data_IF_392088256843
#
_entry.id   IF_392088256843
#
_cell.length_a   1.000
_cell.length_b   1.000
_cell.length_c   1.000
_cell.angle_alpha   90.00
_cell.angle_beta   90.00
_cell.angle_gamma   90.00
#
_symmetry.space_group_name_H-M   'P 1'
#
loop_
_entity.id
_entity.type
_entity.pdbx_description
1 polymer ?
#
# COMPACT_ATOMS: atom_id res chain seq x y z
N UNK A 1 -44.58 5.48 13.89
CA UNK A 1 -44.24 6.21 14.13
C UNK A 1 -42.41 6.72 13.78
N UNK A 2 -42.68 6.79 12.66
CA UNK A 2 -41.07 7.25 11.93
C UNK A 2 -40.33 8.14 12.50
N UNK A 3 -39.58 8.34 13.54
CA UNK A 3 -38.57 9.47 13.68
C UNK A 3 -37.92 10.00 12.80
N UNK A 4 -38.31 11.73 11.98
CA UNK A 4 -37.54 12.31 10.97
C UNK A 4 -36.43 12.67 11.84
N UNK A 5 -34.94 12.23 11.54
CA UNK A 5 -33.90 12.90 11.96
C UNK A 5 -33.58 13.46 11.05
N UNK A 6 -33.45 15.35 11.71
CA UNK A 6 -33.14 16.57 10.88
C UNK A 6 -31.58 16.07 10.80
N UNK A 7 -31.45 16.55 9.63
CA UNK A 7 -29.60 16.76 9.26
C UNK A 7 -29.36 18.14 9.55
N UNK A 8 -28.48 18.11 10.24
CA UNK A 8 -28.04 20.05 9.93
C UNK A 8 -27.53 20.51 8.76
N UNK A 9 -27.73 21.59 8.59
CA UNK A 9 -27.55 21.95 7.05
C UNK A 9 -26.27 21.86 6.64
N UNK A 10 -25.17 21.87 7.26
CA UNK A 10 -23.88 21.52 6.96
C UNK A 10 -23.52 20.61 6.58
N UNK A 11 -24.43 19.09 7.30
CA UNK A 11 -24.18 17.49 6.45
C UNK A 11 -24.17 17.34 5.59
N UNK A 12 -25.70 18.59 5.20
CA UNK A 12 -26.15 18.08 3.71
C UNK A 12 -25.39 18.40 2.35
N UNK A 13 -24.72 19.84 2.64
CA UNK A 13 -23.69 20.08 1.45
C UNK A 13 -22.36 19.22 1.68
N UNK A 14 -22.04 18.84 2.72
CA UNK A 14 -20.93 17.14 2.97
C UNK A 14 -20.84 16.43 2.19
N UNK A 15 -22.01 15.64 2.08
CA UNK A 15 -22.75 14.80 1.60
C UNK A 15 -23.17 15.27 -0.11
N UNK A 16 -23.42 16.06 -0.12
CA UNK A 16 -23.67 16.31 -1.67
C UNK A 16 -22.17 16.33 -2.45
N UNK A 17 -21.17 17.07 -2.07
CA UNK A 17 -20.13 17.21 -2.59
C UNK A 17 -19.37 15.75 -2.40
N UNK A 18 -19.47 14.99 -1.67
CA UNK A 18 -19.39 13.85 -1.26
C UNK A 18 -19.61 12.68 -2.66
N UNK A 19 -20.93 12.79 -2.70
CA UNK A 19 -21.71 12.41 -3.91
C UNK A 19 -21.23 12.51 -4.97
N UNK A 20 -20.72 13.97 -5.91
CA UNK A 20 -19.80 14.61 -7.08
C UNK A 20 -18.96 14.27 -7.04
N UNK A 21 -17.71 13.93 -6.00
CA UNK A 21 -16.28 13.65 -6.26
C UNK A 21 -16.55 11.81 -6.38
N UNK A 22 -17.33 11.37 -5.76
CA UNK A 22 -17.42 9.45 -6.52
C UNK A 22 -17.92 9.52 -7.32
N UNK A 23 -18.95 10.63 -8.39
CA UNK A 23 -19.42 10.52 -10.05
C UNK A 23 -17.99 10.83 -10.66
N UNK A 24 -17.19 11.87 -9.99
CA UNK A 24 -16.29 12.33 -10.60
C UNK A 24 -15.08 10.81 -10.95
N UNK A 25 -14.88 10.37 -9.66
CA UNK A 25 -13.82 9.45 -9.68
C UNK A 25 -14.93 8.16 -10.84
N UNK A 26 -16.08 7.61 -10.89
CA UNK A 26 -16.23 6.91 -11.45
C UNK A 26 -16.23 7.03 -12.92
N UNK A 27 -16.56 8.43 -13.38
CA UNK A 27 -15.84 9.04 -14.87
C UNK A 27 -14.45 8.69 -15.15
N UNK A 28 -13.65 8.44 -14.29
CA UNK A 28 -12.25 8.71 -14.50
C UNK A 28 -11.56 6.70 -14.17
N UNK A 29 -13.04 5.85 -13.83
CA UNK A 29 -12.30 4.60 -14.19
C UNK A 29 -12.30 3.96 -15.07
N UNK A 30 -11.36 3.10 -14.60
CA UNK A 30 -10.67 2.53 -15.95
C UNK A 30 -11.62 1.01 -17.04
N UNK A 31 -11.55 1.49 -18.02
CA UNK A 31 -13.09 0.26 -18.72
C UNK A 31 -12.23 -1.08 -19.18
N UNK A 32 -11.05 -1.07 -19.45
CA UNK A 32 -10.13 -2.03 -19.46
C UNK A 32 -9.31 -2.87 -18.34
N UNK A 33 -9.44 -4.09 -18.49
CA UNK A 33 -8.27 -4.70 -17.02
C UNK A 33 -6.60 -4.44 -17.11
N UNK A 34 -6.23 -3.99 -18.28
CA UNK A 34 -4.81 -3.57 -18.39
C UNK A 34 -4.59 -2.19 -17.90
N UNK A 35 -5.53 -1.52 -18.42
CA UNK A 35 -5.57 0.06 -17.66
C UNK A 35 -5.74 -0.17 -16.17
N UNK A 36 -6.43 -0.90 -15.60
CA UNK A 36 -6.74 -1.07 -14.12
C UNK A 36 -5.60 -1.72 -13.67
N UNK A 37 -4.83 -2.85 -13.94
CA UNK A 37 -3.81 -3.23 -13.79
C UNK A 37 -2.30 -2.31 -13.62
N UNK A 38 -2.51 -1.17 -14.65
CA UNK A 38 -1.38 -0.76 -14.90
C UNK A 38 -1.32 0.32 -14.07
N UNK A 39 -2.23 1.04 -13.56
CA UNK A 39 -2.83 1.84 -12.34
C UNK A 39 -2.61 1.61 -11.15
N UNK A 40 -2.87 0.57 -10.78
CA UNK A 40 -2.63 -0.07 -9.60
C UNK A 40 -0.92 -0.52 -9.33
N UNK A 41 -0.41 -0.78 -10.54
CA UNK A 41 1.04 -0.97 -10.68
C UNK A 41 1.77 0.31 -10.58
N UNK A 42 1.03 1.26 -11.01
CA UNK A 42 1.73 2.73 -11.01
C UNK A 42 1.83 3.50 -9.35
N UNK A 43 0.52 3.15 -9.32
CA UNK A 43 0.12 3.70 -7.59
C UNK A 43 1.31 2.84 -6.45
N UNK A 44 1.36 1.51 -6.56
CA UNK A 44 2.56 1.00 -5.96
C UNK A 44 3.98 1.29 -5.92
N UNK A 45 3.87 1.64 -7.36
CA UNK A 45 5.50 2.27 -7.79
C UNK A 45 5.70 3.35 -7.30
N UNK A 46 4.46 4.60 -6.97
CA UNK A 46 4.65 5.76 -6.60
C UNK A 46 5.11 6.02 -4.76
N UNK A 47 3.98 4.90 -4.11
CA UNK A 47 4.42 4.16 -2.65
C UNK A 47 5.60 4.10 -2.52
N UNK A 48 6.15 3.43 -2.84
CA UNK A 48 7.96 2.95 -2.96
C UNK A 48 8.70 4.30 -3.53
N UNK A 49 8.27 4.80 -4.27
CA UNK A 49 9.16 6.14 -4.89
C UNK A 49 9.06 7.54 -3.74
N UNK A 50 8.13 7.30 -3.56
CA UNK A 50 7.74 8.54 -2.45
C UNK A 50 7.99 8.25 -0.59
N UNK A 51 8.06 7.11 -0.13
CA UNK A 51 8.82 6.14 0.78
C UNK A 51 10.29 6.52 0.48
N UNK A 52 11.39 5.91 -0.35
CA UNK A 52 12.74 6.30 -0.83
C UNK A 52 12.97 7.77 -0.35
N UNK A 53 11.78 8.50 -1.12
CA UNK A 53 11.97 10.27 -1.20
C UNK A 53 12.03 10.52 0.73
N UNK A 54 10.74 10.20 1.31
CA UNK A 54 10.91 10.48 3.17
C UNK A 54 12.36 9.86 3.51
N UNK A 55 12.51 8.81 3.30
CA UNK A 55 13.90 8.29 4.14
C UNK A 55 15.22 9.43 3.71
N UNK A 56 15.67 9.66 2.33
CA UNK A 56 16.23 10.64 1.96
C UNK A 56 16.11 12.07 2.68
N UNK A 57 15.23 12.09 2.96
CA UNK A 57 14.61 13.70 3.41
C UNK A 57 15.47 13.56 4.95
N UNK A 58 14.63 12.59 5.53
CA UNK A 58 15.35 12.25 7.38
C UNK A 58 16.98 11.80 7.45
N UNK A 59 16.86 11.47 6.62
CA UNK A 59 18.78 11.11 6.51
C UNK A 59 19.51 12.53 6.34
N UNK A 60 19.06 13.87 5.50
CA UNK A 60 19.82 15.01 5.25
C UNK A 60 19.36 15.60 6.71
N UNK A 61 18.11 15.64 6.80
CA UNK A 61 17.93 16.51 8.01
C UNK A 61 18.81 16.20 9.46
N UNK A 62 19.25 14.61 9.96
CA UNK A 62 19.35 14.27 10.76
C UNK A 62 20.77 14.59 10.72
N UNK A 63 21.42 14.72 9.63
CA UNK A 63 23.04 14.78 9.10
C UNK A 63 23.09 16.32 10.16
N UNK A 64 22.23 17.18 9.28
CA UNK A 64 22.58 18.48 9.34
C UNK A 64 22.60 19.06 11.29
N UNK A 65 21.66 18.09 11.72
CA UNK A 65 21.26 18.94 13.45
C UNK A 65 22.50 18.07 13.76
N UNK A 66 23.37 17.09 13.72
CA UNK A 66 24.67 16.97 13.89
C UNK A 66 25.65 17.58 13.84
N UNK A 67 25.56 18.67 12.86
CA UNK A 67 26.93 19.99 12.99
C UNK A 67 26.14 20.78 13.61
N UNK A 68 25.41 20.85 14.56
CA UNK A 68 24.76 22.81 15.10
C UNK A 68 24.99 22.45 16.40
N UNK A 69 25.47 21.44 17.11
CA UNK A 69 25.94 21.68 18.70
C UNK A 69 26.98 22.14 19.26
N UNK A 70 27.31 23.29 18.48
CA UNK A 70 28.36 24.33 19.08
C UNK A 70 27.60 25.93 19.39
N UNK A 71 26.62 26.23 20.24
CA UNK A 71 26.24 27.29 20.44
C UNK A 71 25.09 26.65 22.17
N UNK A 72 25.56 26.63 23.07
CA UNK A 72 25.09 27.23 24.63
C UNK A 72 24.47 28.46 24.70
N UNK A 73 23.31 28.39 24.60
CA UNK A 73 22.12 29.67 25.33
C UNK A 73 21.36 29.26 25.91
N UNK A 74 22.07 28.86 27.26
CA UNK A 74 21.02 29.23 28.25
C UNK A 74 20.64 30.14 28.72
N UNK A 75 18.57 30.24 28.27
CA UNK A 75 17.99 31.48 29.47
C UNK A 75 16.80 30.81 29.61
N UNK A 76 17.50 31.18 31.15
CA UNK A 76 16.02 30.64 32.21
C UNK A 76 14.84 31.67 31.74
N UNK A 77 14.07 31.20 31.22
CA UNK A 77 12.13 32.14 31.09
C UNK A 77 11.37 30.80 31.64
N UNK A 78 11.01 30.99 33.15
CA UNK A 78 9.90 30.07 33.61
C UNK A 78 8.16 30.26 33.21
N UNK A 79 7.88 29.31 32.60
CA UNK A 79 6.51 29.17 32.00
C UNK A 79 6.37 27.84 31.40
N UNK A 80 6.01 26.70 32.14
CA UNK A 80 5.39 25.40 32.37
C UNK A 80 4.20 25.38 31.22
N UNK A 81 4.13 25.83 30.41
CA UNK A 81 2.94 24.85 29.32
C UNK A 81 4.21 23.66 29.40
N UNK A 82 3.17 22.18 29.58
CA UNK A 82 4.32 20.77 29.55
C UNK A 82 3.66 20.93 27.77
N UNK A 83 5.14 21.28 27.63
CA UNK A 83 5.93 21.17 26.13
C UNK A 83 5.76 20.05 26.05
N UNK A 84 4.71 18.98 25.51
CA UNK A 84 4.76 17.46 24.91
C UNK A 84 6.08 17.86 23.95
N UNK A 85 7.29 18.81 23.56
CA UNK A 85 8.17 18.43 23.12
C UNK A 85 8.63 16.62 23.14
N UNK A 86 7.99 16.43 21.88
CA UNK A 86 8.68 15.08 21.34
C UNK A 86 9.71 15.26 20.68
N UNK A 87 10.25 15.77 20.96
CA UNK A 87 11.85 15.79 20.47
C UNK A 87 12.23 14.68 19.71
N UNK A 88 11.83 14.53 18.62
CA UNK A 88 12.08 13.71 18.08
C UNK A 88 13.73 12.61 18.06
N UNK A 89 13.79 12.01 18.66
CA UNK A 89 14.92 11.39 18.41
C UNK A 89 15.88 11.49 17.34
N UNK A 90 16.82 12.17 17.96
CA UNK A 90 17.77 12.10 16.93
C UNK A 90 18.45 10.80 16.24
N UNK A 91 18.67 10.51 14.86
CA UNK A 91 19.01 9.23 14.52
C UNK A 91 20.44 9.27 15.17
N UNK A 92 20.54 8.05 15.69
CA UNK A 92 21.89 7.04 16.14
C UNK A 92 22.96 7.31 14.76
N UNK A 93 24.23 7.21 14.73
CA UNK A 93 25.06 7.27 13.10
C UNK A 93 24.97 5.75 12.96
N UNK A 94 23.95 4.64 13.96
CA UNK A 94 24.26 3.08 13.13
C UNK A 94 22.72 3.34 12.41
N UNK A 95 21.89 4.06 13.31
CA UNK A 95 20.41 4.25 12.77
C UNK A 95 20.48 4.98 11.35
N UNK A 96 21.41 5.73 11.32
CA UNK A 96 21.65 6.83 10.23
C UNK A 96 22.14 5.69 8.72
N UNK A 97 22.96 4.63 9.27
CA UNK A 97 23.76 3.64 8.42
C UNK A 97 22.73 2.61 7.83
N UNK A 98 21.82 1.94 8.72
CA UNK A 98 21.32 1.26 8.71
C UNK A 98 19.76 1.88 7.69
N UNK A 99 19.40 3.31 7.39
CA UNK A 99 18.48 3.89 6.92
C UNK A 99 19.39 3.95 5.40
N UNK A 100 20.60 4.52 5.07
CA UNK A 100 21.54 4.61 3.93
C UNK A 100 21.26 3.47 3.64
N UNK A 101 21.78 2.31 4.03
CA UNK A 101 21.81 0.71 3.26
C UNK A 101 20.08 0.41 2.83
N UNK A 102 19.40 0.69 3.50
CA UNK A 102 18.10 0.36 2.86
C UNK A 102 17.82 0.91 1.58
N UNK A 103 18.40 2.27 1.05
CA UNK A 103 17.47 2.94 0.32
C UNK A 103 18.07 2.06 -1.00
N UNK A 104 19.08 1.33 -1.20
CA UNK A 104 19.34 0.57 -2.69
C UNK A 104 18.33 -0.27 -2.41
N UNK A 105 18.16 -1.06 -1.46
CA UNK A 105 17.16 -2.22 -1.63
C UNK A 105 15.45 -1.51 -2.14
N UNK A 106 14.85 -0.66 -2.12
CA UNK A 106 13.74 -0.01 -2.19
C UNK A 106 14.25 0.62 -3.38
N UNK A 107 15.06 0.68 -3.68
CA UNK A 107 15.76 1.23 -5.52
C UNK A 107 15.20 -0.22 -6.31
N UNK A 108 15.79 -1.46 -6.02
CA UNK A 108 15.56 -2.72 -6.45
C UNK A 108 14.09 -2.52 -6.58
N UNK A 109 13.42 -2.87 -5.57
CA UNK A 109 11.81 -2.69 -5.76
C UNK A 109 11.24 -1.91 -6.34
N UNK A 110 11.71 -0.90 -6.51
CA UNK A 110 11.20 0.44 -7.80
C UNK A 110 11.48 0.03 -9.06
N UNK A 111 12.69 -0.50 -9.14
CA UNK A 111 13.20 -1.31 -10.51
C UNK A 111 12.02 -2.23 -11.08
N UNK A 112 11.61 -3.64 -9.82
CA UNK A 112 10.82 -4.14 -10.23
C UNK A 112 9.47 -3.65 -10.52
N UNK A 113 9.54 -3.02 -9.90
CA UNK A 113 7.80 -2.07 -10.47
C UNK A 113 8.21 -1.46 -12.00
N UNK A 114 8.78 -1.23 -12.33
CA UNK A 114 9.21 -0.16 -13.41
C UNK A 114 9.44 -1.49 -14.43
N UNK A 115 9.71 -2.65 -14.73
CA UNK A 115 9.87 -3.81 -15.43
C UNK A 115 8.39 -4.43 -15.91
N UNK A 116 7.90 -4.46 -14.59
CA UNK A 116 6.50 -4.91 -14.39
C UNK A 116 5.83 -4.56 -15.21
N UNK A 117 5.61 -2.66 -15.05
CA UNK A 117 4.83 -1.64 -15.95
C UNK A 117 5.14 -1.75 -17.28
N UNK A 118 6.28 -1.72 -17.49
CA UNK A 118 7.36 -1.97 -19.11
C UNK A 118 6.50 -2.89 -19.91
N UNK A 119 6.76 -4.38 -19.17
CA UNK A 119 6.27 -5.96 -19.79
C UNK A 119 4.83 -5.67 -19.69
N UNK A 120 4.31 -5.18 -19.00
CA UNK A 120 2.49 -5.14 -18.71
C UNK A 120 1.85 -4.32 -20.57
N UNK A 121 3.19 -3.01 -20.36
CA UNK A 121 2.49 -2.05 -21.52
C UNK A 121 2.83 -2.86 -23.30
N UNK A 122 4.28 -3.77 -23.20
CA UNK A 122 4.69 -3.97 -24.48
C UNK A 122 3.25 -5.41 -24.76
N UNK A 123 2.90 -6.19 -23.39
CA UNK A 123 1.78 -7.25 -24.09
C UNK A 123 0.43 -6.92 -24.41
N UNK A 124 -0.07 -7.68 -25.40
CA UNK A 124 -1.43 -8.18 -25.31
C UNK A 124 -2.09 -8.51 -24.77
N UNK A 125 -2.91 -8.13 -23.33
CA UNK A 125 -3.42 -8.68 -22.14
C UNK A 125 -5.33 -9.15 -22.71
N UNK A 126 -5.31 -8.53 -23.43
CA UNK A 126 -6.80 -8.24 -24.22
C UNK A 126 -7.08 -9.61 -24.71
N UNK A 127 -6.25 -10.62 -25.76
CA UNK A 127 -6.57 -11.65 -26.30
C UNK A 127 -6.87 -12.62 -25.56
N UNK A 128 -6.28 -12.90 -24.34
CA UNK A 128 -6.56 -14.55 -24.17
C UNK A 128 -6.87 -14.28 -22.04
N UNK A 129 -7.53 -15.43 -22.02
CA UNK A 129 -8.01 -15.52 -20.56
C UNK A 129 -7.24 -15.93 -19.56
N UNK A 130 -6.24 -16.66 -20.06
CA UNK A 130 -4.94 -16.90 -19.22
C UNK A 130 -4.08 -16.44 -18.41
N UNK A 131 -3.44 -15.70 -19.91
CA UNK A 131 -2.98 -14.25 -19.28
C UNK A 131 -2.99 -13.25 -18.08
N UNK A 132 -4.45 -12.86 -18.64
CA UNK A 132 -5.33 -12.07 -17.17
C UNK A 132 -5.04 -12.88 -15.94
N UNK A 133 -5.61 -14.04 -16.04
CA UNK A 133 -5.54 -14.55 -14.73
C UNK A 133 -4.34 -14.46 -14.16
N UNK A 134 -2.72 -14.85 -14.66
CA UNK A 134 -1.64 -15.02 -14.59
C UNK A 134 -1.03 -12.99 -13.86
N UNK A 135 -1.51 -12.30 -14.55
CA UNK A 135 -1.17 -10.67 -14.30
C UNK A 135 -1.80 -10.05 -12.97
N UNK A 136 -3.28 -10.71 -12.68
CA UNK A 136 -3.86 -10.66 -11.49
C UNK A 136 -3.10 -11.06 -10.23
N UNK A 137 -2.66 -12.42 -10.13
CA UNK A 137 -2.11 -12.94 -9.36
C UNK A 137 -0.94 -12.26 -9.24
N UNK A 138 0.19 -11.45 -10.29
CA UNK A 138 1.29 -10.98 -10.15
C UNK A 138 0.83 -9.27 -9.71
N UNK A 139 -0.44 -8.63 -9.94
CA UNK A 139 -0.49 -7.78 -9.14
C UNK A 139 -0.69 -8.03 -7.75
N UNK A 140 -1.54 -9.05 -7.46
CA UNK A 140 -1.72 -9.13 -6.25
C UNK A 140 -0.24 -9.20 -5.49
N UNK A 141 0.56 -10.11 -5.83
CA UNK A 141 1.98 -9.63 -5.32
C UNK A 141 2.77 -8.59 -4.98
N UNK A 142 2.86 -7.92 -6.05
CA UNK A 142 3.38 -6.88 -6.24
C UNK A 142 2.68 -5.71 -5.58
N UNK A 143 1.24 -5.88 -5.13
CA UNK A 143 0.59 -5.01 -3.97
C UNK A 143 1.25 -5.19 -2.73
N UNK A 144 1.35 -6.70 -2.47
CA UNK A 144 1.88 -7.09 -1.11
C UNK A 144 2.94 -6.32 -1.14
N UNK A 145 4.15 -6.50 -2.49
CA UNK A 145 5.88 -5.84 -1.89
C UNK A 145 5.40 -4.43 -1.53
N UNK A 146 4.65 -3.42 -2.59
CA UNK A 146 4.57 -2.24 -1.99
C UNK A 146 4.34 -2.03 -0.58
N UNK A 147 3.33 -3.38 0.18
CA UNK A 147 2.97 -2.66 1.65
C UNK A 147 4.30 -2.96 2.73
N UNK A 148 5.19 -4.04 2.55
CA UNK A 148 6.13 -4.30 2.79
C UNK A 148 7.20 -3.65 2.69
N UNK A 149 7.15 -2.90 1.60
CA UNK A 149 8.17 -1.38 1.71
C UNK A 149 7.95 -0.42 2.19
N UNK A 150 6.61 -0.06 2.35
CA UNK A 150 6.20 1.02 3.65
C UNK A 150 6.33 0.71 5.11
N UNK A 151 6.13 -0.61 4.79
CA UNK A 151 6.44 -1.18 6.46
C UNK A 151 8.29 -1.32 6.80
N UNK A 152 8.77 -1.49 6.07
CA UNK A 152 10.37 -1.16 5.98
C UNK A 152 10.59 0.36 6.51
N UNK A 153 10.04 1.18 5.30
CA UNK A 153 10.36 2.44 5.73
C UNK A 153 9.76 3.23 6.90
N UNK A 154 8.57 2.40 7.30
CA UNK A 154 8.29 3.25 8.71
C UNK A 154 8.99 2.59 9.80
N UNK A 155 9.98 1.50 9.58
CA UNK A 155 10.52 0.70 10.64
C UNK A 155 11.86 1.43 10.81
N UNK A 156 11.90 2.76 9.71
CA UNK A 156 13.80 2.74 9.44
C UNK A 156 13.57 4.49 10.23
N UNK A 157 12.44 5.13 10.45
CA UNK A 157 12.12 5.97 11.47
C UNK A 157 12.81 6.00 13.01
N UNK A 158 13.10 6.95 13.82
CA UNK A 158 13.49 6.90 14.88
C UNK A 158 12.21 6.63 16.43
N UNK A 159 12.65 6.24 16.93
CA UNK A 159 13.67 5.17 17.52
C UNK A 159 13.40 3.52 16.69
N UNK A 160 14.26 3.63 16.12
CA UNK A 160 14.72 2.15 15.02
C UNK A 160 14.61 0.72 16.43
N UNK A 161 13.62 -0.26 15.44
CA UNK A 161 13.55 -1.43 16.03
C UNK A 161 14.66 -2.58 15.39
N UNK A 162 15.82 -2.52 15.54
CA UNK A 162 16.65 -3.50 14.82
C UNK A 162 16.47 -4.84 14.24
N UNK A 163 15.26 -5.51 15.07
CA UNK A 163 14.78 -6.84 14.86
C UNK A 163 13.78 -6.36 13.68
N UNK A 164 13.00 -5.60 13.75
CA UNK A 164 12.04 -5.17 13.13
C UNK A 164 12.07 -4.38 11.60
N UNK A 165 13.05 -3.99 11.44
CA UNK A 165 13.81 -3.69 10.67
C UNK A 165 14.63 -4.86 9.73
N UNK A 166 15.15 -5.22 10.05
CA UNK A 166 16.03 -6.83 9.92
C UNK A 166 14.35 -7.72 9.05
N UNK A 167 13.10 -7.65 10.05
CA UNK A 167 12.34 -8.64 9.34
C UNK A 167 11.49 -7.82 8.55
N UNK A 168 11.33 -6.65 8.01
CA UNK A 168 11.03 -6.13 7.06
C UNK A 168 11.55 -5.92 6.10
N UNK A 169 13.16 -6.17 6.00
CA UNK A 169 13.86 -6.32 4.67
C UNK A 169 13.73 -7.64 4.39
N UNK A 170 13.56 -8.41 5.37
CA UNK A 170 13.53 -10.39 5.29
C UNK A 170 12.46 -10.11 4.20
N UNK A 171 11.34 -9.86 4.54
CA UNK A 171 10.06 -9.73 3.94
C UNK A 171 9.89 -9.48 2.76
N UNK A 172 10.65 -8.03 2.64
CA UNK A 172 10.73 -7.23 1.45
C UNK A 172 11.57 -8.14 0.42
N UNK A 173 12.79 -8.80 0.53
CA UNK A 173 13.22 -9.84 -0.19
C UNK A 173 12.48 -11.31 -0.49
N UNK A 174 11.53 -11.21 0.31
CA UNK A 174 11.02 -12.84 -0.32
C UNK A 174 9.64 -12.26 -1.20
N UNK A 175 8.70 -10.88 -0.66
CA UNK A 175 8.23 -10.31 -1.66
C UNK A 175 8.92 -10.42 -2.65
N UNK A 176 9.88 -9.94 -3.21
CA UNK A 176 10.54 -9.77 -4.70
C UNK A 176 10.58 -11.08 -4.97
N UNK A 177 10.59 -12.25 -4.92
CA UNK A 177 11.11 -14.12 -5.04
C UNK A 177 9.46 -14.11 -5.47
N UNK A 178 8.54 -13.61 -4.86
CA UNK A 178 7.15 -14.15 -5.32
C UNK A 178 6.70 -13.22 -6.52
N UNK A 179 7.02 -12.41 -6.57
CA UNK A 179 6.60 -11.35 -7.89
C UNK A 179 7.71 -12.26 -9.19
N UNK A 180 9.02 -12.50 -8.92
CA UNK A 180 10.09 -12.96 -9.87
C UNK A 180 9.45 -14.43 -10.41
N UNK A 181 8.80 -15.12 -9.30
CA UNK A 181 7.91 -16.60 -9.22
C UNK A 181 7.14 -16.25 -10.35
N UNK A 182 6.25 -15.58 -9.49
CA UNK A 182 4.91 -15.64 -10.52
C UNK A 182 5.00 -14.48 -11.79
N UNK A 183 6.47 -14.27 -12.20
CA UNK A 183 6.83 -13.57 -13.27
C UNK A 183 6.21 -14.67 -14.56
N UNK A 184 5.42 -14.93 -15.73
CA UNK A 184 4.52 -15.68 -16.36
C UNK A 184 6.55 -15.80 -17.41
N UNK A 185 6.75 -17.28 -17.53
CA UNK A 185 7.38 -17.56 -18.46
C UNK A 185 7.28 -17.15 -19.25
N UNK A 186 6.31 -16.80 -20.60
CA UNK A 186 6.65 -16.63 -22.33
C UNK A 186 7.19 -14.94 -21.68
N UNK A 187 6.88 -14.07 -20.39
CA UNK A 187 7.11 -12.83 -20.54
C UNK A 187 8.62 -12.68 -19.70
N UNK A 188 9.02 -14.03 -19.30
CA UNK A 188 10.74 -14.18 -18.79
C UNK A 188 11.31 -14.07 -20.26
N UNK A 189 11.27 -14.58 -21.48
CA UNK A 189 11.80 -14.70 -22.26
C UNK A 189 12.31 -12.94 -23.19
N UNK A 190 11.31 -12.27 -23.14
CA UNK A 190 11.47 -10.98 -23.00
C UNK A 190 12.83 -9.99 -22.23
N UNK A 191 12.82 -10.50 -21.36
CA UNK A 191 13.07 -9.88 -19.94
C UNK A 191 14.11 -10.67 -19.06
N UNK A 192 14.64 -11.69 -19.50
CA UNK A 192 15.17 -12.87 -18.65
C UNK A 192 16.39 -11.79 -18.00
N UNK A 193 17.03 -11.08 -18.85
CA UNK A 193 18.60 -10.28 -18.64
C UNK A 193 17.88 -9.40 -17.72
N UNK A 194 16.86 -8.85 -17.76
CA UNK A 194 16.74 -7.25 -16.70
C UNK A 194 16.19 -8.33 -15.54
N UNK A 195 15.54 -9.49 -15.60
CA UNK A 195 15.02 -10.25 -14.53
C UNK A 195 16.43 -10.62 -13.54
N UNK A 196 17.14 -11.17 -14.10
CA UNK A 196 18.47 -12.03 -13.50
C UNK A 196 19.37 -10.80 -13.01
N UNK A 197 19.15 -9.69 -14.12
CA UNK A 197 20.02 -8.37 -12.96
C UNK A 197 19.10 -7.83 -12.00
N UNK A 198 17.77 -8.12 -12.07
CA UNK A 198 17.63 -7.75 -10.71
C UNK A 198 17.51 -8.13 -9.42
N UNK A 199 17.43 -9.21 -9.70
CA UNK A 199 17.73 -10.85 -8.67
C UNK A 199 19.48 -11.12 -8.28
N UNK A 200 19.84 -10.33 -8.96
CA UNK A 200 21.25 -10.19 -8.78
C UNK A 200 21.62 -9.24 -7.69
N UNK A 201 21.47 -7.79 -7.99
CA UNK A 201 21.29 -6.69 -7.32
C UNK A 201 20.07 -6.87 -6.33
N UNK A 202 19.08 -7.41 -5.84
CA UNK A 202 18.59 -7.53 -4.96
C UNK A 202 19.62 -8.48 -3.82
N UNK A 203 19.61 -9.74 -4.14
CA UNK A 203 21.02 -10.30 -3.50
C UNK A 203 22.07 -9.30 -2.96
N UNK A 204 22.43 -8.34 -3.76
CA UNK A 204 23.67 -8.11 -3.19
C UNK A 204 23.36 -6.69 -2.66
N UNK A 205 22.44 -6.03 -2.74
CA UNK A 205 21.81 -4.81 -1.51
C UNK A 205 21.72 -5.60 -0.44
N UNK A 206 20.36 -7.24 -0.28
CA UNK A 206 20.26 -7.79 0.88
C UNK A 206 21.35 -8.05 1.59
N UNK A 207 22.46 -8.45 1.00
CA UNK A 207 23.68 -8.79 1.82
C UNK A 207 24.59 -7.67 2.07
N UNK A 208 24.32 -6.63 1.81
CA UNK A 208 24.45 -5.38 2.29
C UNK A 208 23.86 -5.08 3.25
N UNK A 209 22.79 -4.81 3.12
CA UNK A 209 22.18 -4.80 4.23
C UNK A 209 22.19 -5.75 5.47
N UNK A 210 22.15 -6.65 5.18
CA UNK A 210 22.59 -7.18 6.24
C UNK A 210 24.03 -7.39 7.30
N UNK A 211 24.71 -7.57 6.57
CA UNK A 211 26.22 -6.91 7.04
C UNK A 211 25.81 -5.92 7.70
N UNK A 212 25.78 -4.81 7.14
CA UNK A 212 25.46 -3.60 7.93
C UNK A 212 24.09 -3.72 9.75
N UNK A 213 23.25 -4.50 9.49
CA UNK A 213 22.31 -5.05 10.74
C UNK A 213 22.99 -5.58 11.36
N UNK A 214 23.64 -6.86 10.87
CA UNK A 214 24.59 -7.79 11.55
C UNK A 214 25.68 -7.16 12.87
N UNK A 215 26.20 -6.25 12.03
CA UNK A 215 27.35 -5.15 12.92
C UNK A 215 26.71 -4.75 14.09
N UNK A 216 25.67 -4.64 14.23
CA UNK A 216 25.30 -3.89 15.02
C UNK A 216 24.25 -5.36 16.46
N UNK A 217 24.30 -6.18 15.89
CA UNK A 217 23.64 -7.16 16.84
C UNK A 217 25.05 -8.00 17.62
N UNK A 218 25.77 -7.93 17.19
CA UNK A 218 27.43 -7.82 18.02
C UNK A 218 28.21 -6.61 18.89
N UNK A 219 28.05 -5.67 17.98
CA UNK A 219 28.42 -4.62 18.63
C UNK A 219 27.73 -3.68 19.79
N UNK A 220 26.61 -3.91 19.90
CA UNK A 220 25.99 -3.12 20.94
C UNK A 220 25.74 -3.64 22.33
N UNK A 221 25.85 -5.33 22.44
CA UNK A 221 25.34 -5.79 24.16
C UNK A 221 24.42 -5.36 24.62
N UNK A 222 23.11 -4.94 23.83
CA UNK A 222 21.98 -4.42 24.54
C UNK A 222 21.12 -5.35 24.73
N UNK A 223 21.11 -6.42 25.79
CA UNK A 223 19.54 -7.36 25.88
C UNK A 223 18.39 -6.46 25.62
N UNK A 224 17.58 -6.98 24.51
CA UNK A 224 16.55 -6.10 23.87
C UNK A 224 15.62 -6.51 25.09
N UNK A 225 14.86 -5.52 25.54
CA UNK A 225 14.17 -5.73 26.42
C UNK A 225 12.52 -5.89 25.98
N UNK A 226 12.34 -7.32 24.70
CA UNK A 226 10.92 -7.29 24.10
C UNK A 226 9.20 -6.88 24.93
N UNK A 227 9.83 -6.67 26.17
CA UNK A 227 8.21 -6.85 27.00
C UNK A 227 7.57 -5.31 27.06
N UNK A 228 8.84 -3.79 26.74
CA UNK A 228 8.11 -3.06 26.62
C UNK A 228 7.36 -1.78 25.81
N UNK A 229 7.53 -2.46 24.48
CA UNK A 229 7.73 -1.77 23.36
C UNK A 229 6.36 -2.45 22.62
N UNK A 230 5.74 -3.93 22.80
CA UNK A 230 4.77 -4.58 22.45
C UNK A 230 3.57 -3.61 23.53
N UNK A 231 3.84 -3.40 24.35
CA UNK A 231 2.72 -2.32 25.09
C UNK A 231 2.62 -1.11 24.82
N UNK A 232 3.41 -0.48 23.43
CA UNK A 232 2.57 0.77 22.59
C UNK A 232 1.68 0.31 21.74
N UNK A 233 2.13 -1.08 20.96
CA UNK A 233 1.56 -0.98 19.57
C UNK A 233 -0.20 -1.68 19.92
N UNK A 234 -0.38 -2.10 21.45
CA UNK A 234 -1.23 -2.58 21.22
C UNK A 234 -2.73 -0.92 21.84
N UNK A 235 -1.59 -0.31 22.02
CA UNK A 235 -3.13 1.20 22.17
C UNK A 235 -3.39 1.74 21.50
N UNK A 236 -2.72 1.66 19.88
CA UNK A 236 -2.87 2.43 18.31
C UNK A 236 -3.82 2.21 17.85
N UNK A 237 -3.72 0.58 17.45
CA UNK A 237 -4.52 -0.31 16.89
C UNK A 237 -6.01 -0.38 17.11
N UNK A 238 -6.44 -0.60 18.33
CA UNK A 238 -7.73 -0.94 18.78
C UNK A 238 -8.40 0.74 19.84
N UNK A 239 -8.88 1.53 18.74
CA UNK A 239 -9.74 2.78 18.26
C UNK A 239 -11.35 2.01 18.81
N UNK A 240 -11.68 0.48 19.06
CA UNK A 240 -12.79 -0.12 19.28
C UNK A 240 -12.78 -0.71 20.56
N UNK A 241 -13.21 -0.13 21.74
CA UNK A 241 -13.34 -1.02 22.86
C UNK A 241 -14.48 -2.15 22.50
N UNK A 242 -14.29 -3.58 21.99
CA UNK A 242 -14.35 -4.78 22.61
C UNK A 242 -14.49 -4.83 23.77
N UNK A 243 -15.55 -4.53 24.68
CA UNK A 243 -15.55 -4.97 26.06
C UNK A 243 -16.04 -6.53 25.92
N UNK A 244 -15.04 -7.56 25.96
CA UNK A 244 -15.37 -8.88 25.68
C UNK A 244 -15.32 -9.51 26.81
N UNK A 245 -16.50 -9.48 27.63
CA UNK A 245 -17.12 -9.99 28.73
C UNK A 245 -16.48 -11.70 29.18
N UNK A 246 -15.62 -12.12 29.61
CA UNK A 246 -15.48 -13.45 29.80
C UNK A 246 -16.41 -13.74 31.01
N UNK A 247 -17.77 -14.17 30.01
CA UNK A 247 -18.02 -15.39 31.20
C UNK A 247 -17.43 -16.39 31.16
N UNK A 248 -16.89 -17.35 32.35
CA UNK A 248 -16.04 -18.26 31.93
C UNK A 248 -17.20 -19.52 32.04
N UNK A 249 -16.47 -20.32 31.14
CA UNK A 249 -16.90 -21.76 30.71
C UNK A 249 -15.60 -22.39 30.52
N UNK A 250 -15.66 -23.40 31.88
CA UNK A 250 -14.91 -24.52 32.36
C UNK A 250 -14.69 -25.27 30.97
N UNK A 251 -13.48 -25.62 30.27
CA UNK A 251 -13.44 -26.97 29.31
C UNK A 251 -13.66 -27.98 30.36
N UNK A 252 -14.08 -28.92 30.12
CA UNK A 252 -13.78 -30.59 30.82
C UNK A 252 -12.54 -30.93 30.02
N UNK A 253 -12.21 -31.75 30.41
CA UNK A 253 -10.86 -32.86 30.53
C UNK A 253 -11.58 -33.82 29.88
N UNK A 254 -11.01 -34.53 28.66
CA UNK A 254 -10.83 -35.82 28.45
C UNK A 254 -9.46 -35.90 27.73
N UNK A 255 -9.00 -37.06 28.17
CA UNK A 255 -7.48 -37.25 27.91
C UNK A 255 -7.13 -38.22 26.76
N UNK A 256 -6.17 -37.62 26.11
CA UNK A 256 -5.79 -38.57 25.04
C UNK A 256 -4.14 -38.58 25.11
N UNK A 257 -3.96 -39.54 26.05
CA UNK A 257 -2.09 -39.46 26.11
C UNK A 257 -1.45 -40.33 24.35
N UNK A 258 -0.55 -39.88 23.87
CA UNK A 258 0.29 -40.78 22.93
C UNK A 258 1.81 -40.01 23.26
N UNK A 259 2.83 -41.12 23.32
CA UNK A 259 4.01 -41.29 23.77
C UNK A 259 4.68 -40.09 23.02
N UNK A 260 5.97 -39.75 23.13
CA UNK A 260 7.11 -38.83 22.79
C UNK A 260 7.94 -40.11 22.12
N UNK A 261 8.27 -39.41 21.10
CA UNK A 261 10.21 -39.75 20.42
C UNK A 261 9.94 -39.96 19.38
N UNK A 262 10.92 -38.60 18.56
CA UNK A 262 11.90 -38.81 17.19
C UNK A 262 11.30 -39.66 16.32
N UNK A 263 11.78 -38.65 15.30
CA UNK A 263 11.93 -38.93 13.39
C UNK A 263 11.70 -37.19 12.99
N UNK A 264 13.09 -36.63 12.50
CA UNK A 264 14.00 -36.74 11.94
C UNK A 264 13.29 -36.41 10.32
N UNK A 265 13.53 -35.17 9.66
CA UNK A 265 13.54 -34.68 8.46
C UNK A 265 12.58 -35.07 7.27
N UNK A 266 11.77 -34.44 6.74
CA UNK A 266 11.22 -34.83 5.45
C UNK A 266 10.25 -33.62 4.89
N UNK A 267 10.80 -33.47 3.73
CA UNK A 267 9.94 -32.45 2.67
C UNK A 267 8.35 -32.21 2.48
N UNK A 268 7.89 -31.05 2.78
CA UNK A 268 6.42 -31.28 2.45
C UNK A 268 6.28 -30.77 0.68
N UNK A 269 5.45 -31.75 -0.14
CA UNK A 269 5.53 -31.59 -1.11
C UNK A 269 4.00 -31.37 -1.31
N UNK A 270 3.06 -30.54 -1.33
CA UNK A 270 2.12 -30.35 -1.70
C UNK A 270 1.22 -30.27 -2.70
N UNK A 271 0.38 -31.44 -3.25
CA UNK A 271 -0.36 -31.76 -4.68
C UNK A 271 -1.44 -30.55 -4.24
N UNK A 272 -1.76 -30.13 -5.87
CA UNK A 272 -2.48 -29.32 -6.56
C UNK A 272 -4.33 -30.08 -6.25
N UNK A 273 -5.63 -29.42 -5.72
CA UNK A 273 -6.84 -29.96 -6.32
C UNK A 273 -7.75 -29.27 -5.39
N UNK A 274 -8.49 -28.11 -5.14
CA UNK A 274 -9.63 -28.20 -5.11
C UNK A 274 -9.92 -26.76 -5.55
N UNK A 275 -10.63 -26.38 -6.05
CA UNK A 275 -11.10 -25.00 -6.70
C UNK A 275 -12.01 -24.24 -5.79
N UNK A 276 -11.17 -22.48 -5.65
CA UNK A 276 -11.73 -21.73 -4.52
C UNK A 276 -12.39 -20.72 -5.53
N UNK A 277 -13.64 -21.09 -5.80
CA UNK A 277 -14.62 -20.40 -6.64
C UNK A 277 -14.95 -18.96 -5.82
N UNK A 278 -13.88 -18.02 -5.70
CA UNK A 278 -14.43 -16.40 -5.29
C UNK A 278 -15.22 -16.17 -5.77
N UNK A 279 -16.35 -15.72 -5.47
CA UNK A 279 -17.86 -15.46 -6.17
C UNK A 279 -17.17 -13.81 -5.45
N UNK A 280 -17.10 -12.74 -6.86
CA UNK A 280 -17.08 -11.34 -6.47
C UNK A 280 -18.62 -11.26 -6.23
N UNK A 281 -19.16 -11.02 -4.69
CA UNK A 281 -20.44 -10.24 -5.05
C UNK A 281 -20.21 -8.94 -4.40
N UNK A 282 -19.22 -7.94 -4.75
CA UNK A 282 -19.23 -6.73 -4.27
C UNK A 282 -19.61 -5.91 -5.48
N UNK A 283 -19.69 -5.61 -6.79
CA UNK A 283 -20.28 -4.84 -7.88
C UNK A 283 -21.60 -4.78 -7.68
N UNK A 284 -22.84 -5.56 -7.31
CA UNK A 284 -24.33 -5.50 -7.57
C UNK A 284 -25.13 -4.89 -6.58
N UNK A 285 -24.54 -4.22 -5.76
CA UNK A 285 -25.23 -3.58 -4.46
C UNK A 285 -24.99 -1.94 -4.89
N UNK A 286 -24.13 -1.12 -6.06
CA UNK A 286 -24.36 0.10 -6.47
C UNK A 286 -24.90 0.00 -7.28
N UNK A 287 -25.11 -0.36 -8.34
CA UNK A 287 -26.39 -0.59 -9.43
C UNK A 287 -27.39 -0.80 -8.79
N UNK A 288 -28.29 -1.72 -7.41
CA UNK A 288 -28.93 -1.29 -6.94
C UNK A 288 -29.29 -0.04 -6.30
N UNK A 289 -28.54 0.29 -5.85
CA UNK A 289 -28.53 1.69 -5.15
C UNK A 289 -29.13 3.11 -5.81
N UNK A 290 -28.19 3.25 -7.14
CA UNK A 290 -27.83 4.52 -8.18
C UNK A 290 -30.01 4.15 -8.77
N UNK A 291 -30.23 3.26 -9.29
CA UNK A 291 -31.24 2.87 -9.61
C UNK A 291 -32.77 3.44 -8.81
N UNK A 292 -32.18 2.70 -7.70
CA UNK A 292 -33.63 3.50 -6.44
C UNK A 292 -33.08 4.53 -6.38
N UNK A 293 -31.87 5.31 -6.44
CA UNK A 293 -31.84 6.78 -5.95
C UNK A 293 -32.53 7.65 -7.62
N UNK A 294 -32.53 7.18 -8.81
CA UNK A 294 -32.89 7.97 -9.73
C UNK A 294 -34.41 7.72 -10.07
N UNK A 295 -35.21 6.48 -9.66
CA UNK A 295 -36.59 6.48 -9.22
C UNK A 295 -37.23 7.04 -8.24
N UNK A 296 -36.67 8.15 -7.56
CA UNK A 296 -37.35 9.07 -6.66
C UNK A 296 -36.95 10.54 -7.27
N UNK A 297 -36.71 10.91 -8.27
CA UNK A 297 -36.66 11.90 -8.83
C UNK A 297 -37.24 12.65 -10.01
N UNK A 298 -38.28 12.46 -9.58
CA UNK A 298 -39.50 12.72 -11.08
C UNK A 298 -40.16 13.95 -10.42
N UNK A 299 -38.85 14.89 -10.50
CA UNK A 299 -38.81 16.57 -11.00
C UNK A 299 -39.71 16.99 -12.16
N UNK A 300 -40.75 17.22 -11.72
CA UNK A 300 -42.20 18.06 -12.64
C UNK A 300 -41.59 19.20 -13.37
N UNK A 301 -41.20 19.41 -14.45
CA UNK A 301 -40.61 20.49 -15.13
C UNK A 301 -41.90 21.44 -15.86
N UNK A 302 -41.54 22.34 -15.38
CA UNK A 302 -42.74 23.78 -16.16
C UNK A 302 -42.91 23.54 -17.60
N UNK A 303 -44.42 24.19 -17.86
CA UNK A 303 -44.38 23.63 -19.52
C UNK A 303 -43.56 25.50 -20.48
N UNK A 304 -42.88 24.54 -21.20
CA UNK A 304 -42.21 25.61 -22.51
C UNK A 304 -43.22 25.95 -23.08
N UNK A 305 -43.48 27.42 -23.16
CA UNK A 305 -43.64 28.35 -24.15
C UNK A 305 -43.60 28.24 -25.52
N UNK A 306 -44.35 27.54 -26.62
CA UNK A 306 -44.46 27.75 -27.94
C UNK A 306 -43.93 29.06 -28.38
N UNK A 307 -42.28 29.19 -28.78
CA UNK A 307 -41.83 29.93 -29.89
C UNK A 307 -42.02 29.51 -31.25
N UNK A 308 -43.43 30.04 -31.97
CA UNK A 308 -43.20 30.22 -33.56
C UNK A 308 -42.23 30.85 -34.65
N UNK A 309 -41.79 30.19 -35.91
CA UNK A 309 -41.39 31.15 -36.59
C UNK A 309 -40.07 31.52 -36.84
N UNK A 310 -39.46 30.74 -38.07
CA UNK A 310 -38.18 31.38 -38.35
C UNK A 310 -37.98 31.09 -39.75
N UNK A 311 -38.48 32.03 -40.89
CA UNK A 311 -38.11 31.69 -42.36
C UNK A 311 -36.89 31.46 -42.65
N UNK A 312 -37.17 29.91 -43.48
CA UNK A 312 -36.24 29.62 -44.78
C UNK A 312 -36.05 30.75 -45.65
N UNK A 313 -34.91 31.25 -45.65
CA UNK A 313 -34.28 32.09 -46.88
C UNK A 313 -32.69 30.93 -47.58
N UNK A 314 -32.99 30.66 -48.64
CA UNK A 314 -32.11 30.10 -49.86
C UNK A 314 -31.16 30.82 -50.30
N UNK A 315 -29.86 30.67 -50.53
CA UNK A 315 -29.25 31.00 -51.91
C UNK A 315 -27.82 31.26 -51.93
N UNK A 316 -27.01 30.65 -52.54
CA UNK A 316 -25.83 31.18 -53.04
C UNK A 316 -23.97 30.85 -52.78
N UNK A 317 -23.83 29.03 -53.39
CA UNK A 317 -23.02 29.70 -54.81
C UNK A 317 -21.78 30.01 -54.22
N UNK A 318 -20.93 28.76 -54.71
CA UNK A 318 -19.81 28.70 -55.18
C UNK A 318 -18.33 29.99 -54.72
N UNK A 319 -17.15 29.47 -54.41
CA UNK A 319 -16.19 29.71 -54.79
C UNK A 319 -14.95 28.71 -54.45
N UNK A 320 -14.19 28.03 -55.51
CA UNK A 320 -12.75 27.40 -55.88
C UNK A 320 -11.78 28.29 -55.99
N UNK A 321 -10.59 28.19 -54.95
CA UNK A 321 -9.41 28.55 -55.21
C UNK A 321 -8.62 27.84 -54.81
N UNK A 322 -7.30 27.95 -55.44
CA UNK A 322 -6.06 27.28 -56.03
C UNK A 322 -5.45 26.96 -54.55
#
# INVERSE_FOLDING_TARGET
MSSTKVIPEGQAAKQVAKVWAACDTASTACLDNKTAIGRQLLHSSRSVKDNIRELQEVIVESQACSHSSGAQSVSDDANSEVDLDFEADAMSPFELELAESSIPLLQVVLDVFKLLIRTLLTEDIVSEASTLDDWESLLFHAKGLSAVSNDLGAALFAPQDASEVTSAAGSLNTGCELVFDEFPGHLKDGHAEATESLIARLADAHAEYKTQAGADLFASGRRWNIGHRLRRRLRHRDGQTLQMRLEGHRPQAMPLGIDTKACKLGSFFCSPGLPVTISLHKHTQLSEAVVKATSVATLKLPPTHDASDVPLEAGATVHEAQ
#
